data_IF_467383311307
#
_entry.id   IF_467383311307
#
_cell.length_a   1.000
_cell.length_b   1.000
_cell.length_c   1.000
_cell.angle_alpha   90.00
_cell.angle_beta   90.00
_cell.angle_gamma   90.00
#
_symmetry.space_group_name_H-M   'P 1'
#
loop_
_entity.id
_entity.type
_entity.pdbx_description
1 polymer ?
#
# COMPACT_ATOMS: atom_id res chain seq x y z
N UNK A 1 30.69 30.56 -21.81
CA UNK A 1 30.35 28.87 -21.78
C UNK A 1 30.34 28.46 -20.54
N UNK A 2 28.81 28.42 -19.95
CA UNK A 2 28.81 27.60 -18.03
C UNK A 2 28.65 26.49 -18.55
N UNK A 3 28.91 25.87 -17.02
CA UNK A 3 28.80 23.90 -16.63
C UNK A 3 27.31 24.32 -16.70
N UNK A 4 26.13 23.58 -17.55
CA UNK A 4 24.75 23.11 -17.44
C UNK A 4 25.26 22.16 -16.42
N UNK A 5 24.77 22.64 -15.08
CA UNK A 5 24.27 21.58 -13.89
C UNK A 5 22.96 20.46 -14.59
N UNK A 6 23.55 19.50 -14.20
CA UNK A 6 23.04 18.23 -14.54
C UNK A 6 22.35 18.00 -13.41
N UNK A 7 21.14 18.02 -12.71
CA UNK A 7 20.20 17.76 -12.31
C UNK A 7 20.58 16.79 -12.02
N UNK A 8 21.70 15.38 -10.99
CA UNK A 8 21.17 13.96 -11.01
C UNK A 8 20.00 13.85 -10.24
N UNK A 9 19.24 13.25 -11.02
CA UNK A 9 18.04 12.43 -10.11
C UNK A 9 18.47 11.95 -8.94
N UNK A 10 18.25 12.39 -7.91
CA UNK A 10 18.76 11.58 -6.76
C UNK A 10 17.28 10.50 -6.78
N UNK A 11 17.92 9.77 -6.61
CA UNK A 11 17.12 8.16 -6.47
C UNK A 11 16.63 8.25 -5.15
N UNK A 12 15.31 8.74 -5.06
CA UNK A 12 14.85 8.69 -4.20
C UNK A 12 14.30 7.60 -3.43
N UNK A 13 14.87 6.65 -2.44
CA UNK A 13 14.68 5.92 -1.91
C UNK A 13 12.88 5.79 -1.70
N UNK A 14 12.46 5.43 -2.17
CA UNK A 14 10.52 5.03 -1.70
C UNK A 14 10.13 3.77 -0.46
N UNK A 15 10.26 4.07 0.15
CA UNK A 15 9.88 3.36 1.26
C UNK A 15 8.51 3.49 1.23
N UNK A 16 7.91 2.64 1.55
CA UNK A 16 6.46 2.31 1.92
C UNK A 16 6.21 2.63 2.83
N UNK A 17 6.53 3.32 4.01
CA UNK A 17 5.94 3.60 5.17
C UNK A 17 5.95 5.28 4.74
N UNK A 18 6.94 5.91 3.53
CA UNK A 18 6.79 7.65 3.15
C UNK A 18 5.58 7.89 2.11
N UNK A 19 4.93 6.94 1.62
CA UNK A 19 3.72 7.31 0.48
C UNK A 19 2.63 7.59 1.07
N UNK A 20 1.81 8.58 0.50
CA UNK A 20 0.33 8.80 0.92
C UNK A 20 -0.46 7.68 1.44
N UNK A 21 -1.61 7.96 1.84
CA UNK A 21 -2.58 7.31 2.34
C UNK A 21 -2.97 6.33 1.15
N UNK A 22 -3.36 6.98 0.12
CA UNK A 22 -4.37 6.34 -0.92
C UNK A 22 -3.43 5.52 -1.68
N UNK A 23 -2.45 6.12 -2.54
CA UNK A 23 -1.63 5.03 -2.91
C UNK A 23 -1.01 3.86 -2.35
N UNK A 24 -1.08 4.13 -1.05
CA UNK A 24 -0.75 2.76 -0.16
C UNK A 24 -2.19 2.08 0.28
N UNK A 25 -3.08 2.53 0.39
CA UNK A 25 -4.77 1.74 -0.02
C UNK A 25 -4.65 0.58 -0.76
N UNK A 26 -4.58 1.44 -1.88
CA UNK A 26 -4.64 1.17 -3.61
C UNK A 26 -3.66 -0.12 -3.47
N UNK A 27 -2.09 -0.06 -3.23
CA UNK A 27 -1.32 -1.63 -3.24
C UNK A 27 -2.08 -2.64 -2.23
N UNK A 28 -2.47 -2.12 -1.32
CA UNK A 28 -3.25 -3.08 -0.37
C UNK A 28 -4.22 -3.81 -0.83
N UNK A 29 -4.85 -3.51 -1.41
CA UNK A 29 -6.34 -3.55 -2.29
C UNK A 29 -5.99 -4.68 -3.21
N UNK A 30 -4.47 -4.93 -4.31
CA UNK A 30 -4.20 -6.01 -4.86
C UNK A 30 -4.04 -7.34 -3.83
N UNK A 31 -3.27 -7.04 -2.91
CA UNK A 31 -3.55 -8.39 -1.75
C UNK A 31 -4.38 -9.48 -1.89
N UNK A 32 -4.22 -10.84 -1.42
CA UNK A 32 -5.26 -11.87 -1.05
C UNK A 32 -5.65 -11.28 0.79
N UNK A 33 -6.74 -12.30 1.54
CA UNK A 33 -6.92 -11.82 2.60
C UNK A 33 -5.46 -12.15 3.72
N UNK A 34 -4.92 -12.79 3.24
CA UNK A 34 -4.11 -13.34 4.36
C UNK A 34 -2.73 -12.56 3.98
N UNK A 35 -1.88 -12.11 3.28
CA UNK A 35 -1.29 -11.09 2.88
C UNK A 35 -1.36 -9.80 3.42
N UNK A 36 -2.97 -9.54 3.56
CA UNK A 36 -3.77 -8.16 4.42
C UNK A 36 -3.40 -8.49 5.49
N UNK A 37 -3.71 -9.62 5.73
CA UNK A 37 -3.52 -9.92 6.79
C UNK A 37 -2.28 -9.68 7.78
N UNK A 38 -1.33 -10.47 7.03
CA UNK A 38 0.04 -10.15 7.51
C UNK A 38 0.63 -8.98 7.57
N UNK A 39 0.20 -7.99 6.85
CA UNK A 39 0.51 -6.46 6.55
C UNK A 39 0.31 -6.05 7.95
N UNK A 40 -0.95 -6.33 8.96
CA UNK A 40 -1.59 -5.61 10.12
C UNK A 40 -0.31 -5.52 11.59
N UNK A 41 0.59 -6.88 10.96
CA UNK A 41 1.56 -7.13 12.11
C UNK A 41 3.10 -6.29 11.85
N UNK A 42 3.23 -5.74 10.89
CA UNK A 42 4.32 -5.07 10.25
C UNK A 42 4.65 -3.71 10.87
N UNK A 43 3.70 -2.98 10.95
CA UNK A 43 3.78 -1.54 11.70
C UNK A 43 1.92 -0.72 12.34
N UNK A 44 2.46 -0.32 12.88
CA UNK A 44 1.02 0.57 13.56
C UNK A 44 0.68 1.24 12.48
N UNK A 45 0.78 2.02 11.19
CA UNK A 45 0.38 2.40 10.45
C UNK A 45 -0.19 1.55 9.17
N UNK A 46 0.34 0.32 8.36
CA UNK A 46 -0.22 -0.92 7.97
C UNK A 46 -1.35 -1.84 8.68
N UNK A 47 -1.23 -1.79 10.01
CA UNK A 47 -2.55 -2.03 11.36
C UNK A 47 -3.29 -1.53 10.50
N UNK A 48 -3.50 0.22 10.84
CA UNK A 48 -4.66 0.80 10.87
C UNK A 48 -5.13 0.85 9.58
N UNK A 49 -4.33 0.78 8.18
CA UNK A 49 -5.01 0.81 6.45
C UNK A 49 -5.16 -0.66 6.68
N UNK A 50 -4.67 -2.09 6.80
CA UNK A 50 -5.04 -3.30 6.88
C UNK A 50 -6.76 -3.89 7.37
N UNK A 51 -7.20 -2.55 8.37
CA UNK A 51 -8.49 -2.33 8.90
C UNK A 51 -9.23 -2.31 7.54
N UNK A 52 -8.53 -1.39 7.02
CA UNK A 52 -10.12 -0.54 6.30
C UNK A 52 -11.28 -1.10 5.47
N UNK A 53 -12.47 -0.85 5.59
CA UNK A 53 -13.87 -2.05 5.67
C UNK A 53 -13.70 -2.26 3.89
N UNK A 54 -13.29 -0.96 3.16
CA UNK A 54 -13.64 -0.94 1.30
C UNK A 54 -12.45 -2.41 0.91
N UNK A 55 -11.40 -2.72 1.88
CA UNK A 55 -10.65 -3.61 1.50
C UNK A 55 -11.10 -5.27 1.64
N UNK A 56 -11.91 -5.33 2.76
CA UNK A 56 -12.52 -6.56 3.57
C UNK A 56 -14.00 -6.79 2.51
N UNK A 57 -14.64 -5.30 2.04
CA UNK A 57 -16.20 -5.80 1.61
C UNK A 57 -15.59 -6.58 0.33
N UNK A 58 -14.74 -7.00 -0.67
CA UNK A 58 -14.00 -7.18 -1.80
C UNK A 58 -14.40 -8.78 -1.86
N UNK A 59 -13.69 -8.86 -0.53
CA UNK A 59 -12.94 -10.12 0.13
C UNK A 59 -14.44 -10.81 0.32
N UNK A 60 -15.16 -10.30 1.05
CA UNK A 60 -16.98 -10.97 1.62
C UNK A 60 -17.11 -11.23 0.62
N UNK A 61 -17.32 -10.03 -0.40
CA UNK A 61 -18.25 -10.22 -2.31
C UNK A 61 -17.27 -11.44 -2.55
N UNK A 62 -16.36 -11.67 -2.46
CA UNK A 62 -15.53 -13.00 -3.14
C UNK A 62 -15.32 -14.18 -3.08
N UNK A 63 -15.43 -14.40 -1.44
CA UNK A 63 -15.57 -15.93 -0.64
C UNK A 63 -16.20 -16.07 0.53
N UNK A 64 -17.24 -15.36 0.55
CA UNK A 64 -18.36 -15.33 1.76
C UNK A 64 -20.14 -15.38 1.12
N UNK A 65 -19.92 -14.79 -0.43
CA UNK A 65 -21.13 -15.01 -1.11
C UNK A 65 -20.69 -16.44 -1.69
N UNK A 66 -21.20 -17.70 -1.25
CA UNK A 66 -21.30 -18.57 -1.97
C UNK A 66 -22.59 -18.31 -2.27
N UNK A 67 -22.12 -18.53 -3.95
CA UNK A 67 -23.28 -18.65 -4.84
C UNK A 67 -23.95 -20.00 -4.55
#
# INVERSE_FOLDING_TARGET
RAPGSAKMAASVVLSLDTLPTDPLLLILSFLDYRDLNSCSYVNRRFNQLSAHEPLWKRFCKKYWLLS
#
